data_IF_073491055142
#
_entry.id   IF_073491055142
#
_cell.length_a   1.000
_cell.length_b   1.000
_cell.length_c   1.000
_cell.angle_alpha   90.00
_cell.angle_beta   90.00
_cell.angle_gamma   90.00
#
_symmetry.space_group_name_H-M   'P 1'
#
loop_
_entity.id
_entity.type
_entity.pdbx_description
1 polymer ?
#
# COMPACT_ATOMS: atom_id res chain seq x y z
N UNK A 1 -30.95 -41.04 -41.03
CA UNK A 1 -31.49 -40.67 -39.61
C UNK A 1 -30.62 -42.00 -38.81
N UNK A 2 -30.02 -42.00 -38.67
CA UNK A 2 -28.90 -42.73 -37.39
C UNK A 2 -28.15 -42.12 -36.71
N UNK A 3 -27.22 -41.62 -37.84
CA UNK A 3 -25.82 -40.87 -37.51
C UNK A 3 -26.68 -39.05 -36.77
N UNK A 4 -27.79 -38.58 -37.33
CA UNK A 4 -28.01 -37.21 -36.69
C UNK A 4 -28.50 -37.43 -35.10
N UNK A 5 -29.33 -38.97 -34.73
CA UNK A 5 -29.35 -38.96 -33.37
C UNK A 5 -28.13 -38.67 -32.59
N UNK A 6 -27.01 -39.46 -32.78
CA UNK A 6 -25.74 -39.39 -32.53
C UNK A 6 -25.18 -38.24 -32.05
N UNK A 7 -24.93 -37.37 -33.03
CA UNK A 7 -24.40 -35.99 -33.02
C UNK A 7 -25.40 -34.87 -32.15
N UNK A 8 -27.01 -35.43 -32.24
CA UNK A 8 -27.93 -34.62 -30.90
C UNK A 8 -27.29 -34.92 -29.50
N UNK A 9 -27.18 -36.01 -29.21
CA UNK A 9 -26.73 -36.77 -27.79
C UNK A 9 -25.47 -36.50 -27.78
N UNK A 10 -24.63 -36.01 -28.46
CA UNK A 10 -23.44 -35.36 -27.94
C UNK A 10 -23.19 -34.00 -27.73
N UNK A 11 -24.50 -33.35 -28.31
CA UNK A 11 -24.44 -32.17 -28.39
C UNK A 11 -24.69 -32.17 -26.87
N UNK A 12 -26.16 -32.50 -26.19
CA UNK A 12 -26.48 -32.18 -25.36
C UNK A 12 -25.71 -32.59 -23.95
N UNK A 13 -24.72 -33.80 -24.42
CA UNK A 13 -23.88 -34.34 -23.17
C UNK A 13 -22.72 -32.87 -23.15
N UNK A 14 -22.45 -32.24 -24.02
CA UNK A 14 -21.81 -31.12 -24.14
C UNK A 14 -22.26 -30.03 -23.08
N UNK A 15 -23.21 -29.96 -23.84
CA UNK A 15 -23.94 -28.44 -23.08
C UNK A 15 -24.15 -28.88 -21.12
N UNK A 16 -24.58 -29.77 -21.18
CA UNK A 16 -24.81 -30.32 -19.51
C UNK A 16 -23.04 -30.28 -18.87
N UNK A 17 -22.25 -30.51 -19.73
CA UNK A 17 -20.71 -30.69 -18.93
C UNK A 17 -20.38 -28.88 -18.54
N UNK A 18 -20.66 -28.18 -19.65
CA UNK A 18 -20.52 -27.22 -19.66
C UNK A 18 -21.08 -26.28 -18.17
N UNK A 19 -22.34 -27.12 -18.42
CA UNK A 19 -23.51 -26.03 -17.40
C UNK A 19 -23.04 -26.08 -16.16
N UNK A 20 -22.74 -27.86 -15.63
CA UNK A 20 -22.33 -27.87 -14.30
C UNK A 20 -20.55 -27.34 -14.05
N UNK A 21 -19.59 -27.20 -14.87
CA UNK A 21 -18.58 -26.96 -14.63
C UNK A 21 -19.01 -25.14 -13.86
N UNK A 22 -19.78 -24.40 -15.25
CA UNK A 22 -19.86 -23.10 -14.99
C UNK A 22 -20.45 -22.81 -13.15
N UNK A 23 -21.28 -23.43 -12.91
CA UNK A 23 -21.27 -23.73 -11.54
C UNK A 23 -20.68 -23.87 -10.51
N UNK A 24 -19.88 -24.78 -10.86
CA UNK A 24 -18.48 -24.92 -9.56
C UNK A 24 -17.72 -23.57 -10.06
N UNK A 25 -17.39 -22.41 -10.80
CA UNK A 25 -16.71 -21.95 -10.95
C UNK A 25 -17.38 -20.01 -9.94
N UNK A 26 -18.29 -20.68 -9.81
CA UNK A 26 -19.69 -19.48 -8.63
C UNK A 26 -19.38 -19.18 -7.61
N UNK A 27 -18.94 -20.96 -6.76
CA UNK A 27 -18.50 -20.93 -4.99
C UNK A 27 -17.09 -20.33 -5.49
N UNK A 28 -16.70 -19.39 -4.73
CA UNK A 28 -17.10 -18.64 -3.68
C UNK A 28 -17.04 -17.09 -3.78
N UNK A 29 -17.96 -16.23 -3.62
CA UNK A 29 -17.68 -14.64 -3.43
C UNK A 29 -19.22 -14.51 -2.63
N UNK A 30 -18.52 -15.19 -1.68
CA UNK A 30 -19.37 -14.75 -0.02
C UNK A 30 -18.90 -13.45 -0.11
N UNK A 31 -20.22 -12.61 -0.11
CA UNK A 31 -19.96 -11.16 0.12
C UNK A 31 -19.42 -11.02 1.72
N UNK A 32 -18.13 -10.53 1.39
CA UNK A 32 -17.36 -9.96 3.14
C UNK A 32 -18.23 -8.84 3.05
N UNK A 33 -18.79 -8.88 4.31
CA UNK A 33 -19.42 -7.85 5.13
C UNK A 33 -18.22 -7.01 5.25
N UNK A 34 -17.71 -5.36 4.87
CA UNK A 34 -17.04 -4.78 5.45
C UNK A 34 -17.15 -4.31 6.78
N UNK A 35 -15.77 -4.51 7.06
CA UNK A 35 -15.86 -3.95 8.61
C UNK A 35 -16.37 -2.22 8.82
N UNK A 36 -17.17 -2.10 9.38
CA UNK A 36 -17.34 -0.25 9.59
C UNK A 36 -16.29 0.73 9.64
N UNK A 37 -15.49 0.84 9.57
CA UNK A 37 -14.95 1.81 9.78
C UNK A 37 -15.02 3.27 9.34
N UNK A 38 -16.11 3.60 9.14
CA UNK A 38 -16.34 5.17 8.68
C UNK A 38 -17.21 6.25 9.70
N UNK A 39 -17.39 5.41 11.07
CA UNK A 39 -17.29 5.92 12.09
C UNK A 39 -16.48 7.07 12.67
N UNK A 40 -15.00 6.31 13.17
CA UNK A 40 -13.98 7.13 13.69
C UNK A 40 -12.68 6.57 12.38
N UNK A 41 -12.00 8.07 12.71
CA UNK A 41 -10.76 7.82 12.05
C UNK A 41 -9.62 6.77 12.46
N UNK A 42 -9.37 5.80 11.44
CA UNK A 42 -8.72 4.68 11.72
C UNK A 42 -7.32 5.18 12.20
N UNK A 43 -6.52 4.63 13.12
CA UNK A 43 -5.22 5.14 13.58
C UNK A 43 -4.05 3.78 13.61
N UNK A 44 -3.06 4.13 13.23
CA UNK A 44 -2.30 2.72 13.19
C UNK A 44 -1.06 3.82 13.78
N UNK A 45 -0.35 2.90 14.27
CA UNK A 45 1.06 3.18 14.82
C UNK A 45 2.10 2.08 13.70
N UNK A 46 3.33 2.84 13.64
CA UNK A 46 3.95 1.71 12.40
C UNK A 46 5.27 1.82 12.39
N UNK A 47 6.44 1.29 12.40
CA UNK A 47 7.70 1.24 12.75
C UNK A 47 8.37 -0.06 11.68
N UNK A 48 9.09 0.94 10.82
CA UNK A 48 9.70 0.09 9.49
C UNK A 48 11.48 -0.22 9.86
N UNK A 49 12.03 -1.16 9.42
CA UNK A 49 13.42 -0.87 9.64
C UNK A 49 13.91 -0.64 8.01
N UNK A 50 15.50 -0.17 8.66
CA UNK A 50 16.09 -0.11 7.39
C UNK A 50 15.70 -0.87 6.65
N UNK A 51 15.13 0.09 5.14
CA UNK A 51 15.03 -0.62 3.83
C UNK A 51 16.15 -0.85 3.73
N UNK A 52 16.34 -1.82 2.45
CA UNK A 52 17.21 -2.40 1.19
C UNK A 52 18.05 -0.95 1.00
N UNK A 53 19.45 -1.01 0.77
CA UNK A 53 20.61 -0.04 0.28
C UNK A 53 19.82 1.19 -0.97
N UNK A 54 19.81 2.53 -0.43
CA UNK A 54 19.17 3.26 -0.93
C UNK A 54 19.67 3.22 -2.74
N UNK A 55 18.88 3.23 -3.29
CA UNK A 55 19.15 3.70 -4.70
C UNK A 55 19.55 5.23 -4.98
N UNK A 56 20.39 5.40 -5.52
CA UNK A 56 20.76 6.67 -5.75
C UNK A 56 21.13 7.55 -7.13
N UNK A 57 20.48 7.68 -7.97
CA UNK A 57 20.59 8.27 -9.68
C UNK A 57 21.23 9.69 -9.63
N UNK A 58 21.94 9.78 -10.06
CA UNK A 58 22.07 11.52 -10.95
C UNK A 58 21.51 11.88 -12.18
N UNK A 59 20.81 12.52 -11.97
CA UNK A 59 20.22 13.12 -13.07
C UNK A 59 20.90 14.39 -14.21
N UNK A 60 20.37 13.91 -15.42
CA UNK A 60 21.63 14.77 -16.58
C UNK A 60 21.04 16.40 -15.98
N UNK A 61 20.11 16.96 -15.01
CA UNK A 61 19.65 18.18 -14.73
C UNK A 61 20.08 18.61 -13.91
N UNK A 62 21.44 18.08 -13.12
CA UNK A 62 21.70 18.30 -12.20
C UNK A 62 20.90 18.02 -10.62
N UNK A 63 19.74 17.21 -11.02
CA UNK A 63 19.15 16.95 -9.83
C UNK A 63 19.46 15.37 -9.24
N UNK A 64 18.84 14.66 -8.67
CA UNK A 64 19.19 13.79 -8.13
C UNK A 64 18.01 12.43 -7.72
N UNK A 65 17.70 11.12 -8.14
CA UNK A 65 16.27 10.74 -8.35
C UNK A 65 16.63 9.51 -6.82
N UNK A 66 16.12 9.53 -5.72
CA UNK A 66 16.56 8.97 -4.54
C UNK A 66 15.81 7.67 -4.16
N UNK A 67 15.71 6.53 -4.23
CA UNK A 67 14.76 5.24 -4.00
C UNK A 67 15.10 4.00 -2.84
N UNK A 68 13.74 4.52 -1.75
CA UNK A 68 13.94 3.67 -0.69
C UNK A 68 13.17 2.30 -1.09
N UNK A 69 13.30 1.07 -0.05
CA UNK A 69 11.84 0.12 -0.23
C UNK A 69 11.90 -0.41 1.63
N UNK A 70 11.09 0.38 2.21
CA UNK A 70 10.68 0.23 3.60
C UNK A 70 9.79 -1.10 3.84
N UNK A 71 10.15 -1.97 5.02
CA UNK A 71 9.23 -2.60 5.23
C UNK A 71 9.39 -2.72 7.32
N UNK A 72 7.94 -3.34 7.40
CA UNK A 72 7.65 -3.04 9.21
C UNK A 72 6.62 -3.99 9.86
N UNK A 73 6.01 -3.32 10.78
CA UNK A 73 4.98 -3.85 11.31
C UNK A 73 4.25 -2.61 11.69
N UNK A 74 2.81 -2.93 11.80
CA UNK A 74 1.72 -2.09 12.13
C UNK A 74 0.71 -1.99 13.15
N UNK A 75 0.50 -1.25 14.19
CA UNK A 75 -0.60 -1.88 15.42
C UNK A 75 -1.55 -0.89 15.14
N UNK A 76 -2.64 -0.84 16.38
CA UNK A 76 -3.66 -0.09 16.80
C UNK A 76 -5.11 -0.24 16.41
N UNK A 77 -5.62 0.77 15.60
CA UNK A 77 -6.90 -0.05 14.92
C UNK A 77 -6.83 -1.79 14.11
N UNK A 78 -5.70 -2.35 13.70
CA UNK A 78 -5.71 -3.13 12.88
C UNK A 78 -3.96 -3.35 13.15
N UNK A 79 -3.97 -4.68 12.83
CA UNK A 79 -2.58 -5.62 13.18
C UNK A 79 -2.00 -6.11 12.22
N UNK A 80 -0.88 -5.82 11.43
CA UNK A 80 -0.58 -6.46 10.44
C UNK A 80 1.12 -6.28 9.62
N UNK A 81 1.35 -6.19 8.55
CA UNK A 81 3.11 -5.60 8.42
C UNK A 81 2.41 -4.37 7.40
N UNK A 82 3.22 -3.19 7.30
CA UNK A 82 3.57 -2.89 6.04
C UNK A 82 4.79 -2.31 5.22
N UNK A 83 4.59 -2.29 4.05
CA UNK A 83 5.76 -1.89 3.15
C UNK A 83 5.15 -0.55 2.23
N UNK A 84 6.64 0.21 2.23
CA UNK A 84 6.73 1.57 1.80
C UNK A 84 7.80 1.87 0.98
N UNK A 85 7.23 2.40 -0.44
CA UNK A 85 7.87 2.35 -1.32
C UNK A 85 8.37 3.95 -1.44
N UNK A 86 9.57 4.66 -0.93
CA UNK A 86 9.65 6.16 -0.73
C UNK A 86 10.85 6.58 -2.31
N UNK A 87 9.93 7.33 -2.91
CA UNK A 87 10.73 7.95 -3.96
C UNK A 87 11.14 9.90 -3.83
N UNK A 88 11.88 10.04 -4.18
CA UNK A 88 12.16 11.39 -4.16
C UNK A 88 12.97 11.75 -5.35
N UNK A 89 13.01 12.82 -5.82
CA UNK A 89 13.73 13.89 -7.23
C UNK A 89 14.21 14.83 -6.18
N UNK A 90 15.54 15.32 -5.95
CA UNK A 90 15.77 16.52 -5.43
C UNK A 90 17.10 17.28 -5.83
N UNK A 91 17.50 18.89 -6.05
CA UNK A 91 18.46 19.32 -6.40
C UNK A 91 19.49 18.88 -5.41
N UNK A 92 21.08 19.31 -5.96
CA UNK A 92 22.64 18.61 -5.81
C UNK A 92 22.93 20.19 -5.04
N UNK A 93 23.38 20.89 -4.20
CA UNK A 93 23.58 19.56 -2.99
C UNK A 93 22.33 19.68 -2.48
N UNK A 94 21.82 18.86 -1.34
CA UNK A 94 20.77 18.65 -0.44
C UNK A 94 20.30 20.18 0.00
N UNK A 95 18.77 19.85 -0.23
CA UNK A 95 18.51 21.51 0.80
C UNK A 95 18.21 20.50 1.84
N UNK A 96 17.61 21.49 3.11
CA UNK A 96 17.09 20.86 4.51
C UNK A 96 15.99 20.04 4.26
N UNK A 97 15.01 20.57 3.45
CA UNK A 97 13.78 20.40 3.31
C UNK A 97 13.48 19.50 1.70
N UNK A 98 12.93 18.24 2.05
CA UNK A 98 12.85 17.27 1.07
C UNK A 98 11.49 17.04 1.05
N UNK A 99 10.93 17.40 -0.84
CA UNK A 99 9.87 16.50 -0.99
C UNK A 99 9.80 15.30 -0.62
N UNK A 100 9.08 14.59 0.01
CA UNK A 100 8.83 12.75 -0.46
C UNK A 100 7.19 12.99 -0.46
N UNK A 101 7.51 11.57 -1.27
CA UNK A 101 6.14 10.89 -1.91
C UNK A 101 6.31 9.42 -1.98
N UNK A 102 5.36 8.78 -0.80
CA UNK A 102 5.65 7.54 -0.42
C UNK A 102 4.59 6.49 -1.04
N UNK A 103 4.45 5.47 -1.62
CA UNK A 103 3.60 4.61 -2.02
C UNK A 103 3.76 3.21 -0.98
N UNK A 104 2.63 2.97 0.00
CA UNK A 104 2.97 1.84 1.32
C UNK A 104 1.77 1.20 0.43
N UNK A 105 1.63 0.03 0.76
CA UNK A 105 0.85 -1.29 1.51
C UNK A 105 0.59 -1.82 2.67
N UNK A 106 -0.43 -1.83 3.03
CA UNK A 106 -0.80 -2.60 4.43
C UNK A 106 -1.51 -3.99 4.31
N UNK A 107 -0.66 -5.17 4.73
CA UNK A 107 -1.29 -6.38 4.85
C UNK A 107 -1.97 -6.73 6.22
N UNK A 108 -3.12 -7.28 6.26
CA UNK A 108 -3.47 -7.75 7.56
C UNK A 108 -3.90 -9.14 7.18
N UNK A 109 -4.85 -9.81 8.37
CA UNK A 109 -5.16 -11.36 8.13
C UNK A 109 -6.72 -11.08 7.15
N UNK A 110 -7.13 -9.82 7.38
CA UNK A 110 -8.55 -9.47 6.84
C UNK A 110 -7.98 -9.23 5.40
N UNK A 111 -7.11 -8.36 5.05
CA UNK A 111 -6.97 -7.79 3.43
C UNK A 111 -6.21 -7.23 3.37
N UNK A 112 -6.19 -6.65 2.55
CA UNK A 112 -4.82 -5.47 2.37
C UNK A 112 -5.54 -4.03 1.73
N UNK A 113 -4.51 -2.76 2.22
CA UNK A 113 -4.89 -1.36 1.72
C UNK A 113 -3.97 -0.85 1.33
N UNK A 114 -4.06 -0.24 0.20
CA UNK A 114 -2.71 0.50 -0.76
C UNK A 114 -3.09 1.68 -0.55
N UNK A 115 -2.37 2.82 -0.45
CA UNK A 115 -2.11 4.83 -0.62
C UNK A 115 -0.86 5.16 -0.81
N UNK A 116 -1.18 6.31 -1.03
CA UNK A 116 -0.05 7.31 -0.89
C UNK A 116 -0.10 8.05 0.22
N UNK A 117 1.38 8.57 0.26
CA UNK A 117 1.30 10.09 1.03
C UNK A 117 2.75 10.67 0.42
N UNK A 118 2.36 12.07 0.63
CA UNK A 118 3.40 13.22 0.13
C UNK A 118 3.35 14.36 1.13
N UNK A 119 4.46 14.76 1.27
CA UNK A 119 5.08 15.89 2.19
C UNK A 119 5.83 16.32 2.10
N UNK A 120 6.25 17.05 3.48
CA UNK A 120 8.14 17.14 3.32
C UNK A 120 9.21 16.76 4.48
N UNK A 121 10.10 15.54 4.10
CA UNK A 121 11.23 15.70 5.81
C UNK A 121 11.77 16.62 5.54
N UNK A 122 11.66 16.96 7.10
CA UNK A 122 12.65 18.30 6.93
C UNK A 122 13.80 17.37 7.72
N UNK A 123 14.99 18.00 7.71
CA UNK A 123 16.36 17.53 8.03
C UNK A 123 17.36 18.37 8.43
N UNK A 124 17.44 18.75 9.94
CA UNK A 124 18.21 19.69 10.75
C UNK A 124 19.87 19.46 10.23
N UNK A 125 20.52 20.25 9.70
CA UNK A 125 22.18 19.96 9.56
C UNK A 125 22.49 19.66 10.65
N UNK A 126 23.32 18.42 10.63
CA UNK A 126 23.96 17.66 11.99
C UNK A 126 22.85 16.93 13.06
N UNK A 127 21.93 16.48 12.14
CA UNK A 127 20.53 15.90 12.95
C UNK A 127 20.74 14.57 12.76
N UNK A 128 20.48 13.27 13.76
CA UNK A 128 20.43 11.97 12.95
C UNK A 128 18.86 11.87 13.12
N UNK A 129 17.75 12.87 12.83
CA UNK A 129 16.85 12.88 12.86
C UNK A 129 15.83 13.68 12.29
N UNK A 130 14.73 13.11 11.32
CA UNK A 130 14.60 14.15 10.37
C UNK A 130 12.22 13.51 10.75
N UNK A 131 12.18 14.45 10.85
CA UNK A 131 10.63 14.40 10.61
C UNK A 131 9.96 14.70 9.29
N UNK A 132 8.64 14.07 9.37
CA UNK A 132 7.91 13.78 7.83
C UNK A 132 6.50 14.58 8.83
N UNK A 133 6.01 15.29 8.11
CA UNK A 133 4.37 15.43 8.13
C UNK A 133 3.83 15.58 6.88
N UNK A 134 2.57 14.56 6.33
CA UNK A 134 2.79 15.07 5.38
C UNK A 134 0.92 13.99 5.07
N UNK A 135 0.37 14.18 3.92
CA UNK A 135 -1.28 13.60 3.59
C UNK A 135 -1.31 12.98 2.37
N UNK A 136 -2.17 12.83 2.31
CA UNK A 136 -2.22 11.91 0.86
C UNK A 136 -3.92 11.10 1.09
N UNK A 137 -3.75 9.56 0.24
CA UNK A 137 -5.03 8.95 0.40
C UNK A 137 -4.91 7.87 0.01
N UNK A 138 -6.17 6.65 0.38
CA UNK A 138 -6.61 5.47 0.03
C UNK A 138 -6.85 5.54 -1.23
N UNK A 139 -6.13 4.46 -1.90
CA UNK A 139 -5.93 3.75 -3.66
C UNK A 139 -6.57 2.60 -3.59
N UNK A 140 -6.38 1.77 -3.08
CA UNK A 140 -7.40 0.24 -3.18
C UNK A 140 -7.30 -0.13 -1.99
N UNK A 141 -8.29 -1.51 -2.08
CA UNK A 141 -8.47 -1.76 -0.78
C UNK A 141 -9.10 -3.29 -0.67
N UNK A 142 -9.16 -3.94 -0.37
CA UNK A 142 -9.86 -5.59 0.11
C UNK A 142 -11.15 -5.27 0.25
N UNK A 143 -12.03 -6.04 0.36
CA UNK A 143 -13.40 -5.85 0.19
C UNK A 143 -13.64 -5.85 1.60
N UNK A 144 -13.36 -6.23 2.87
CA UNK A 144 -13.63 -6.17 4.09
C UNK A 144 -13.06 -4.74 4.38
N UNK A 145 -12.25 -3.58 3.47
CA UNK A 145 -12.10 -2.38 3.84
C UNK A 145 -12.77 -1.23 3.07
N UNK A 146 -13.61 -1.74 2.40
CA UNK A 146 -14.27 -0.82 1.39
C UNK A 146 -14.45 0.17 1.76
N UNK A 147 -15.22 0.52 3.66
CA UNK A 147 -15.05 2.03 3.35
C UNK A 147 -14.14 2.68 3.84
N UNK A 148 -12.84 2.72 3.42
CA UNK A 148 -11.91 2.85 3.15
C UNK A 148 -11.09 3.52 1.75
N UNK A 149 -11.85 2.98 1.04
CA UNK A 149 -11.39 3.81 -0.40
C UNK A 149 -12.15 5.05 -0.27
N UNK A 150 -10.86 5.50 -1.19
CA UNK A 150 -10.37 7.28 -1.37
C UNK A 150 -10.81 7.75 0.20
N UNK A 151 -10.46 7.36 1.27
CA UNK A 151 -10.37 7.57 2.54
C UNK A 151 -8.85 8.94 2.75
N UNK A 152 -8.95 9.79 3.28
CA UNK A 152 -7.68 10.81 3.21
C UNK A 152 -6.79 10.28 4.32
N UNK A 153 -5.33 10.66 3.42
CA UNK A 153 -3.95 9.90 4.93
C UNK A 153 -3.37 10.86 5.72
N UNK A 154 -3.44 10.64 6.94
CA UNK A 154 -2.56 12.00 7.81
C UNK A 154 -0.90 11.32 7.97
N UNK A 155 -0.02 11.21 8.13
CA UNK A 155 1.14 10.59 8.72
C UNK A 155 2.10 11.51 9.60
N UNK A 156 2.38 11.47 10.69
CA UNK A 156 2.99 12.07 11.09
C UNK A 156 4.48 10.82 11.85
N UNK A 157 5.82 10.83 11.22
CA UNK A 157 6.19 10.12 11.98
C UNK A 157 8.08 11.00 11.75
N UNK A 158 8.77 9.96 12.43
CA UNK A 158 10.35 10.24 12.18
C UNK A 158 11.18 9.02 11.55
N UNK A 159 12.18 9.48 10.81
CA UNK A 159 13.47 8.52 10.05
C UNK A 159 14.42 8.99 11.03
N UNK A 160 14.89 7.69 11.59
CA UNK A 160 16.18 7.93 12.43
C UNK A 160 17.70 7.59 11.65
N UNK A 161 18.48 8.17 11.47
CA UNK A 161 19.66 8.37 10.47
C UNK A 161 21.07 7.44 11.71
N UNK A 162 21.73 6.48 11.27
CA UNK A 162 23.43 6.65 11.74
C UNK A 162 24.37 6.44 10.98
N UNK A 163 25.35 7.15 11.17
CA UNK A 163 26.28 7.90 10.25
C UNK A 163 25.70 7.91 8.39
N UNK A 164 24.67 8.96 8.83
CA UNK A 164 23.99 9.16 7.44
C UNK A 164 23.25 8.35 6.38
N UNK A 165 22.83 7.29 7.26
CA UNK A 165 22.26 5.80 6.44
C UNK A 165 21.24 5.58 7.39
N UNK A 166 20.03 5.77 6.63
CA UNK A 166 18.63 5.38 7.40
C UNK A 166 17.92 4.23 8.03
N UNK A 167 18.02 4.38 9.60
CA UNK A 167 18.31 2.93 10.22
C UNK A 167 16.44 2.76 10.47
N UNK A 168 15.74 3.00 9.67
CA UNK A 168 14.13 2.85 10.11
C UNK A 168 13.65 4.30 10.50
N UNK A 169 12.09 4.22 10.15
CA UNK A 169 10.77 5.28 10.25
C UNK A 169 10.00 4.75 10.95
N UNK A 170 9.22 5.17 12.38
CA UNK A 170 8.30 5.09 13.12
C UNK A 170 7.59 6.59 13.26
N UNK A 171 6.30 6.06 13.83
CA UNK A 171 4.90 7.24 13.19
C UNK A 171 3.60 6.68 13.47
N UNK A 172 2.75 7.85 13.30
CA UNK A 172 1.39 7.40 13.51
C UNK A 172 1.10 7.86 11.82
N UNK A 173 -0.08 7.30 11.61
CA UNK A 173 -0.85 6.86 10.34
C UNK A 173 -2.47 6.97 10.75
N UNK A 174 -2.58 8.42 10.48
CA UNK A 174 -4.43 8.31 10.76
C UNK A 174 -5.03 8.47 9.63
N UNK A 175 -6.27 7.59 8.99
CA UNK A 175 -6.86 7.07 7.80
C UNK A 175 -8.27 7.47 8.28
N UNK A 176 -9.23 8.41 7.48
CA UNK A 176 -10.38 9.19 7.87
C UNK A 176 -11.31 8.58 6.50
N UNK A 177 -12.19 7.87 7.23
CA UNK A 177 -13.08 8.29 5.86
C UNK A 177 -13.71 9.35 5.71
N UNK A 178 -14.61 9.57 4.05
CA UNK A 178 -15.15 10.11 3.41
C UNK A 178 -16.53 10.55 3.83
#
# INVERSE_FOLDING_TARGET
>A
MKTFRKSLSVLTLCIAILSLTSLSLAQDLIPVEPLNLSDQPVVLEFSTGAAGPPTIEPLTDGRMAFRIMAAGDISGAFEGSISANVSEVTAMPSPPLHPVTVMFTIETEQGMIQGYYSGSLYLAEGSDSASINAAGQILSVSGTYADLYLADVFVNSAVQFVDGRSVGESGTMTISAR
#
